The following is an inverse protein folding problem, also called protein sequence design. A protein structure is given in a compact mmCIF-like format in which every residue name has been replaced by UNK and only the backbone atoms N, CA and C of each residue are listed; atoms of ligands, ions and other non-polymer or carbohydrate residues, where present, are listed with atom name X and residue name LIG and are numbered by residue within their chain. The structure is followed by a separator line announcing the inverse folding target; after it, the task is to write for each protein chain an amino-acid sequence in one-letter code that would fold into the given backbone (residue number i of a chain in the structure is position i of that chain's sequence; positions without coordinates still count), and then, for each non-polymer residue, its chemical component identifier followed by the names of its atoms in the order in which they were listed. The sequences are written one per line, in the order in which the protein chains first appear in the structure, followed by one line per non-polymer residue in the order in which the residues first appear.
data_IF_578075565700
#
_entry.id   IF_578075565700
#
_cell.length_a   1.000
_cell.length_b   1.000
_cell.length_c   1.000
_cell.angle_alpha   90.00
_cell.angle_beta   90.00
_cell.angle_gamma   90.00
#
_symmetry.space_group_name_H-M   'P 1'
#
loop_
_entity.id
_entity.type
_entity.pdbx_description
1 polymer ?
#
# COMPACT_ATOMS: atom_id res chain seq x y z
N UNK A 1 -5.78 18.08 5.87
CA UNK A 1 -5.65 19.35 6.30
C UNK A 1 -6.69 19.68 7.19
N UNK A 2 -6.70 19.75 8.82
CA UNK A 2 -8.02 20.25 8.88
C UNK A 2 -8.33 21.36 9.18
N UNK A 3 -9.54 21.90 8.65
CA UNK A 3 -10.62 22.96 8.73
C UNK A 3 -9.82 24.27 10.05
N UNK A 4 -9.15 25.24 9.37
CA UNK A 4 -8.49 26.34 10.36
C UNK A 4 -9.82 26.84 11.72
N UNK A 5 -11.40 27.02 11.01
CA UNK A 5 -12.09 27.56 11.48
C UNK A 5 -12.45 26.78 12.94
N UNK A 6 -11.82 25.70 12.60
CA UNK A 6 -12.60 24.48 14.67
C UNK A 6 -11.11 24.90 15.12
N UNK A 7 -10.49 25.36 15.10
CA UNK A 7 -8.85 24.95 15.94
C UNK A 7 -9.06 25.64 17.24
N UNK A 8 -10.15 26.56 17.46
CA UNK A 8 -10.76 26.86 18.71
C UNK A 8 -11.20 26.16 19.53
N UNK A 9 -11.87 25.51 18.87
CA UNK A 9 -13.15 24.21 19.33
C UNK A 9 -11.98 23.06 19.69
N UNK A 10 -10.92 22.74 19.23
CA UNK A 10 -9.98 21.63 19.18
C UNK A 10 -9.51 21.50 20.85
N UNK A 11 -9.89 20.14 21.56
CA UNK A 11 -9.06 19.70 22.63
C UNK A 11 -7.70 19.66 23.02
N UNK A 12 -6.75 20.27 22.79
CA UNK A 12 -5.40 20.63 22.94
C UNK A 12 -5.07 18.85 24.03
N UNK A 13 -5.07 17.74 22.62
CA UNK A 13 -3.94 16.92 22.96
C UNK A 13 -2.47 16.32 23.03
N UNK A 14 -2.20 16.22 24.46
CA UNK A 14 -0.58 16.52 24.53
C UNK A 14 -0.15 15.40 23.72
N UNK A 15 0.54 16.02 22.94
CA UNK A 15 1.86 14.92 22.18
C UNK A 15 1.97 13.68 23.12
N UNK A 16 1.52 12.89 22.64
CA UNK A 16 2.38 11.23 22.98
C UNK A 16 3.39 11.04 22.93
N UNK A 17 4.87 10.95 23.44
CA UNK A 17 6.02 10.38 23.57
C UNK A 17 5.94 8.84 23.51
N UNK A 18 7.25 8.83 22.65
CA UNK A 18 6.86 7.03 22.43
C UNK A 18 8.65 6.95 22.23
N UNK A 19 8.75 5.38 22.60
CA UNK A 19 10.38 5.10 22.64
C UNK A 19 10.39 4.27 21.96
N UNK A 20 11.18 4.00 21.11
CA UNK A 20 12.18 2.65 20.15
C UNK A 20 12.53 1.62 21.54
N UNK A 21 11.76 0.04 21.34
CA UNK A 21 12.44 -0.15 22.68
C UNK A 21 13.67 -1.70 22.13
N UNK A 22 13.57 -1.83 20.40
CA UNK A 22 14.49 -2.73 20.02
C UNK A 22 15.42 -2.04 18.85
N UNK A 23 15.89 -0.85 19.16
CA UNK A 23 16.70 0.12 18.17
C UNK A 23 17.58 -0.36 17.86
N UNK A 24 18.21 -1.41 18.33
CA UNK A 24 20.03 -2.21 17.49
C UNK A 24 19.25 -2.83 16.44
N UNK A 25 18.27 -3.58 16.79
CA UNK A 25 17.72 -4.46 15.66
C UNK A 25 17.12 -3.80 14.32
N UNK A 26 16.55 -2.50 15.19
CA UNK A 26 15.44 -1.96 13.83
C UNK A 26 16.93 -1.19 12.94
N UNK A 27 18.27 -0.46 13.69
CA UNK A 27 19.13 0.25 12.70
C UNK A 27 19.43 -0.50 11.79
N UNK A 28 20.02 -2.07 12.53
CA UNK A 28 20.08 -3.16 11.62
C UNK A 28 19.73 -3.33 10.41
N UNK A 29 18.35 -3.25 11.09
CA UNK A 29 17.23 -3.61 9.52
C UNK A 29 16.84 -2.40 8.65
N UNK A 30 17.35 -1.17 8.93
CA UNK A 30 17.26 -0.25 8.06
C UNK A 30 18.74 0.15 7.35
N UNK A 31 19.82 -0.45 7.60
CA UNK A 31 20.92 -0.64 6.89
C UNK A 31 21.03 -1.86 5.82
N UNK A 32 20.19 -2.75 6.31
CA UNK A 32 19.76 -4.08 5.13
C UNK A 32 18.88 -3.72 4.24
N UNK A 33 18.03 -2.36 4.35
CA UNK A 33 17.37 -1.81 3.06
C UNK A 33 18.33 -1.24 2.00
N UNK A 34 19.64 -0.55 2.44
CA UNK A 34 20.46 -0.13 1.62
C UNK A 34 21.57 -1.20 0.95
N UNK A 35 21.52 -3.15 1.92
CA UNK A 35 22.05 -3.62 0.88
C UNK A 35 21.70 -4.39 -0.42
N UNK A 36 22.44 -4.14 -1.54
CA UNK A 36 22.25 -4.78 -2.57
C UNK A 36 21.81 -6.52 -2.81
N UNK A 37 22.45 -7.08 -1.56
CA UNK A 37 22.04 -8.29 -1.52
C UNK A 37 20.62 -8.83 -0.77
N UNK A 38 19.94 -7.93 -0.42
CA UNK A 38 18.74 -8.21 -0.03
C UNK A 38 17.53 -7.99 -1.22
N UNK A 39 18.33 -7.22 -1.86
CA UNK A 39 17.61 -6.97 -3.33
C UNK A 39 18.22 -8.05 -4.74
N UNK A 40 19.01 -8.24 -4.51
CA UNK A 40 20.01 -9.31 -5.35
C UNK A 40 20.22 -10.34 -4.96
N UNK A 41 19.50 -11.51 -4.74
CA UNK A 41 19.47 -12.42 -4.25
C UNK A 41 19.81 -13.88 -4.63
N UNK A 42 20.35 -14.79 -4.28
CA UNK A 42 20.91 -16.07 -5.22
C UNK A 42 20.16 -16.46 -5.91
N UNK A 43 18.52 -16.90 -5.21
CA UNK A 43 17.64 -17.13 -6.09
C UNK A 43 17.45 -16.54 -7.67
N UNK A 44 17.42 -15.49 -7.54
CA UNK A 44 17.03 -14.19 -9.01
C UNK A 44 18.59 -14.41 -9.63
N UNK A 45 19.68 -14.85 -9.43
CA UNK A 45 20.71 -14.86 -9.69
C UNK A 45 20.65 -16.28 -10.61
N UNK A 46 20.40 -17.42 -9.86
CA UNK A 46 19.71 -19.22 -10.46
C UNK A 46 18.99 -18.73 -11.55
N UNK A 47 17.70 -17.97 -11.06
CA UNK A 47 16.59 -18.59 -11.95
C UNK A 47 16.32 -16.72 -13.15
N UNK A 48 18.00 -16.01 -13.46
CA UNK A 48 17.89 -14.65 -14.33
C UNK A 48 17.28 -15.20 -15.50
N UNK A 49 17.85 -15.87 -16.22
CA UNK A 49 17.84 -16.39 -17.71
C UNK A 49 16.00 -17.01 -17.81
N UNK A 50 15.37 -16.39 -18.78
CA UNK A 50 14.04 -17.37 -19.25
C UNK A 50 14.21 -18.87 -19.34
N UNK A 51 13.40 -19.44 -19.12
CA UNK A 51 12.60 -20.87 -19.48
C UNK A 51 12.71 -20.33 -20.86
N UNK A 52 13.19 -21.65 -22.10
CA UNK A 52 13.21 -21.93 -23.27
C UNK A 52 10.77 -21.62 -23.42
N UNK A 53 10.87 -21.32 -24.83
CA UNK A 53 9.37 -21.41 -25.34
C UNK A 53 9.46 -22.60 -26.26
N UNK A 54 8.25 -23.24 -25.78
CA UNK A 54 7.95 -24.18 -27.06
C UNK A 54 7.03 -23.73 -28.08
N UNK A 55 6.18 -22.29 -27.90
CA UNK A 55 5.24 -21.91 -28.69
C UNK A 55 6.32 -20.95 -29.90
N UNK A 56 5.40 -20.58 -30.61
CA UNK A 56 5.63 -19.42 -31.70
C UNK A 56 5.78 -18.46 -31.12
N UNK A 57 7.66 -17.69 -31.38
CA UNK A 57 7.88 -16.46 -31.56
C UNK A 57 9.46 -16.39 -31.15
N UNK A 58 10.10 -15.47 -30.81
CA UNK A 58 11.28 -15.33 -30.30
C UNK A 58 11.70 -15.54 -29.24
N UNK A 59 12.52 -15.99 -28.61
CA UNK A 59 12.75 -16.68 -27.03
C UNK A 59 12.94 -15.32 -26.17
N UNK A 60 12.73 -15.38 -24.76
CA UNK A 60 12.60 -14.67 -23.95
C UNK A 60 13.95 -14.45 -23.38
N UNK A 61 15.20 -14.18 -23.00
CA UNK A 61 16.44 -14.14 -22.90
C UNK A 61 16.44 -13.96 -21.33
N UNK A 62 14.75 -13.36 -20.49
CA UNK A 62 15.12 -12.39 -19.37
C UNK A 62 13.87 -13.71 -18.24
N UNK A 63 14.09 -14.19 -17.57
CA UNK A 63 12.92 -14.45 -16.60
C UNK A 63 11.92 -13.37 -16.09
N UNK A 64 10.63 -13.93 -15.72
CA UNK A 64 9.97 -12.63 -14.96
C UNK A 64 10.71 -12.31 -13.33
N UNK A 65 11.33 -13.28 -12.87
CA UNK A 65 12.30 -12.90 -11.63
C UNK A 65 13.28 -11.87 -12.26
N UNK A 66 13.67 -11.85 -12.98
CA UNK A 66 14.65 -10.96 -13.34
C UNK A 66 14.42 -9.58 -13.66
N UNK A 67 13.56 -9.55 -14.67
CA UNK A 67 12.58 -8.05 -14.36
C UNK A 67 12.14 -7.83 -13.31
N UNK A 68 11.62 -8.59 -12.82
CA UNK A 68 10.79 -7.97 -11.23
C UNK A 68 12.18 -7.17 -10.27
N UNK A 69 13.38 -7.81 -10.30
CA UNK A 69 14.53 -7.77 -9.57
C UNK A 69 15.02 -6.29 -9.91
N UNK A 70 15.10 -6.27 -11.49
CA UNK A 70 16.04 -5.18 -11.67
C UNK A 70 14.96 -3.64 -11.61
N UNK A 71 13.21 -3.77 -12.09
CA UNK A 71 12.26 -3.27 -11.15
C UNK A 71 12.46 -2.59 -9.67
N UNK A 72 12.97 -4.05 -9.27
CA UNK A 72 12.70 -3.47 -7.57
C UNK A 72 13.95 -2.97 -7.21
N UNK A 73 15.28 -2.95 -7.87
CA UNK A 73 16.40 -2.19 -7.69
C UNK A 73 16.00 -0.61 -8.01
N UNK A 74 15.56 -0.47 -9.11
CA UNK A 74 15.15 0.85 -9.92
C UNK A 74 14.43 1.61 -8.76
N UNK A 75 13.20 0.90 -8.19
CA UNK A 75 12.64 1.06 -6.99
C UNK A 75 13.09 1.48 -5.78
N UNK A 76 13.66 0.95 -5.32
CA UNK A 76 14.85 1.19 -4.00
C UNK A 76 15.33 2.33 -3.72
N UNK A 77 16.21 2.18 -4.90
CA UNK A 77 17.43 3.15 -4.86
C UNK A 77 16.99 4.61 -5.76
N UNK A 78 15.75 4.42 -6.34
CA UNK A 78 15.04 5.54 -7.13
C UNK A 78 15.51 6.19 -8.49
N UNK A 79 16.62 4.92 -9.63
CA UNK A 79 16.57 5.31 -10.80
C UNK A 79 16.06 5.64 -11.71
N UNK A 80 16.52 6.25 -12.65
CA UNK A 80 15.87 5.94 -13.98
C UNK A 80 15.95 4.91 -14.34
N UNK A 81 15.28 4.53 -15.62
CA UNK A 81 15.68 3.14 -16.55
C UNK A 81 16.99 2.80 -16.66
N UNK A 82 17.35 4.01 -17.63
CA UNK A 82 19.15 3.87 -18.13
C UNK A 82 19.74 3.80 -16.95
N UNK A 83 19.77 4.05 -15.38
CA UNK A 83 20.31 4.17 -14.57
C UNK A 83 20.69 2.76 -13.84
N UNK A 84 18.96 2.09 -13.97
CA UNK A 84 19.01 0.89 -13.62
C UNK A 84 19.59 -0.43 -14.52
N UNK A 85 20.03 -0.06 -15.56
CA UNK A 85 21.01 -0.72 -16.35
C UNK A 85 22.17 -0.70 -15.81
N UNK A 86 22.32 0.42 -16.22
CA UNK A 86 23.82 0.55 -15.57
C UNK A 86 24.21 0.12 -14.16
N UNK A 87 23.41 0.48 -13.49
CA UNK A 87 24.17 -0.01 -11.69
C UNK A 87 23.50 -2.02 -11.94
N UNK A 88 22.74 -2.45 -12.50
CA UNK A 88 22.74 -4.16 -12.78
C UNK A 88 23.80 -4.56 -13.57
N UNK A 89 24.51 -4.03 -14.44
CA UNK A 89 25.71 -3.92 -15.08
C UNK A 89 26.89 -4.30 -14.43
N UNK A 90 27.25 -3.04 -13.66
CA UNK A 90 28.26 -2.64 -12.61
C UNK A 90 28.40 -3.64 -11.54
N UNK A 91 26.86 -4.73 -10.96
CA UNK A 91 26.33 -5.63 -9.88
C UNK A 91 26.89 -6.57 -10.51
N UNK A 92 26.68 -7.26 -11.64
CA UNK A 92 26.99 -8.25 -12.63
C UNK A 92 28.02 -8.71 -12.58
N UNK A 93 29.39 -7.63 -12.98
CA UNK A 93 30.67 -7.38 -13.66
C UNK A 93 31.46 -7.85 -12.29
N UNK A 94 31.30 -6.65 -10.96
CA UNK A 94 31.48 -6.77 -9.45
C UNK A 94 31.44 -8.11 -9.13
N UNK A 95 30.26 -8.85 -9.31
CA UNK A 95 30.13 -10.30 -8.70
C UNK A 95 31.10 -11.21 -9.61
N UNK A 96 31.78 -10.74 -10.64
CA UNK A 96 32.22 -11.98 -11.80
C UNK A 96 31.13 -12.83 -12.42
N UNK A 97 29.73 -12.54 -12.73
CA UNK A 97 28.87 -13.39 -12.86
C UNK A 97 28.51 -13.05 -14.45
N UNK A 98 28.31 -14.00 -15.39
CA UNK A 98 27.87 -14.17 -17.01
C UNK A 98 26.48 -14.51 -16.66
N UNK A 99 26.14 -13.22 -16.46
CA UNK A 99 24.51 -12.42 -16.64
C UNK A 99 24.12 -11.68 -17.98
N UNK A 100 23.36 -11.96 -18.72
CA UNK A 100 22.83 -11.02 -19.63
C UNK A 100 22.34 -10.12 -19.02
N UNK A 101 22.55 -8.75 -19.13
CA UNK A 101 21.69 -7.59 -18.61
C UNK A 101 20.46 -6.94 -19.27
N UNK A 102 19.15 -6.85 -19.00
CA UNK A 102 18.51 -6.36 -19.67
C UNK A 102 18.69 -5.07 -19.86
N UNK A 103 18.55 -4.62 -21.32
CA UNK A 103 18.52 -2.67 -21.26
C UNK A 103 17.22 -2.18 -21.19
N UNK A 104 17.50 -0.71 -20.56
CA UNK A 104 15.90 0.09 -20.25
C UNK A 104 14.52 -0.31 -20.91
N UNK A 105 14.88 -0.19 -22.42
CA UNK A 105 13.77 -0.80 -23.39
C UNK A 105 13.25 -2.20 -23.24
N UNK A 106 13.67 -3.05 -22.87
CA UNK A 106 13.16 -4.60 -22.53
C UNK A 106 12.64 -4.21 -20.75
N UNK A 107 13.41 -3.72 -20.04
CA UNK A 107 12.43 -3.20 -18.97
C UNK A 107 11.35 -2.81 -19.07
N UNK A 108 11.19 -1.47 -19.94
CA UNK A 108 10.31 -0.76 -20.10
C UNK A 108 9.07 -1.26 -20.47
N UNK A 109 9.33 -2.95 -21.85
CA UNK A 109 8.45 -3.19 -22.18
C UNK A 109 7.84 -4.21 -21.23
N UNK A 110 8.89 -4.89 -20.87
CA UNK A 110 8.15 -6.42 -19.63
C UNK A 110 7.19 -5.68 -18.77
N UNK A 111 7.91 -4.49 -17.87
CA UNK A 111 6.74 -3.80 -17.14
C UNK A 111 5.37 -3.73 -17.45
N UNK A 112 4.87 -3.46 -18.88
CA UNK A 112 3.61 -3.24 -19.42
C UNK A 112 3.05 -4.77 -19.08
N UNK A 113 3.57 -5.72 -18.99
CA UNK A 113 2.91 -7.79 -18.51
C UNK A 113 3.59 -8.52 -17.31
N UNK A 114 4.44 -7.25 -16.83
CA UNK A 114 5.14 -8.27 -15.51
C UNK A 114 3.97 -8.59 -14.33
N UNK A 115 4.02 -9.69 -14.25
CA UNK A 115 2.99 -9.98 -12.68
C UNK A 115 3.99 -10.10 -11.85
N UNK A 116 3.62 -9.16 -10.63
CA UNK A 116 4.21 -9.07 -9.44
C UNK A 116 3.47 -9.62 -8.27
N UNK A 117 4.41 -10.29 -7.86
CA UNK A 117 3.80 -10.98 -6.55
C UNK A 117 2.73 -10.32 -5.87
N UNK A 118 1.76 -10.65 -5.51
CA UNK A 118 0.94 -10.26 -4.48
C UNK A 118 0.95 -10.44 -3.04
N UNK A 119 0.95 -9.63 -2.25
CA UNK A 119 1.57 -9.21 -0.27
C UNK A 119 0.82 -10.78 -0.38
N UNK A 120 1.17 -11.45 0.29
CA UNK A 120 0.44 -12.77 1.05
C UNK A 120 0.35 -11.78 2.47
N UNK A 121 -1.11 -11.89 3.14
CA UNK A 121 -1.18 -11.67 4.40
C UNK A 121 -0.71 -12.91 4.97
N UNK A 122 -0.15 -11.57 6.29
CA UNK A 122 0.74 -12.79 7.76
C UNK A 122 -0.12 -13.96 8.22
N UNK A 123 -1.45 -14.20 7.76
CA UNK A 123 -2.24 -15.35 8.02
C UNK A 123 -1.84 -16.38 7.25
N UNK A 124 -0.87 -16.36 6.04
CA UNK A 124 -0.39 -17.55 5.38
C UNK A 124 0.77 -18.08 5.66
N UNK A 125 1.91 -17.59 7.02
CA UNK A 125 2.60 -18.10 7.08
C UNK A 125 3.09 -19.26 8.00
N UNK A 126 2.72 -20.66 7.30
CA UNK A 126 2.88 -22.01 8.27
C UNK A 126 1.75 -22.04 8.23
N UNK A 127 1.62 -23.70 7.48
CA UNK A 127 0.29 -24.83 7.77
C UNK A 127 0.83 -24.97 9.22
N UNK A 128 -0.51 -24.56 9.95
CA UNK A 128 -0.58 -25.65 11.35
C UNK A 128 0.23 -24.64 12.21
N UNK A 129 -0.35 -23.15 12.59
CA UNK A 129 -0.97 -22.26 13.60
C UNK A 129 -2.13 -22.02 13.26
N UNK A 130 -2.41 -21.34 14.35
CA UNK A 130 -3.78 -20.49 14.50
C UNK A 130 -3.36 -19.12 13.33
N UNK A 131 -4.44 -18.80 13.24
CA UNK A 131 -4.10 -18.07 11.65
C UNK A 131 -4.64 -16.72 12.72
N UNK A 132 -4.13 -15.78 13.08
CA UNK A 132 -4.49 -14.28 13.75
C UNK A 132 -5.65 -13.90 12.47
N UNK A 133 -7.01 -13.36 12.84
CA UNK A 133 -7.41 -12.56 11.79
C UNK A 133 -6.88 -10.97 11.63
N UNK A 134 -6.74 -10.91 10.46
CA UNK A 134 -5.99 -9.67 9.91
C UNK A 134 -7.09 -7.89 10.46
N UNK A 135 -7.01 -7.10 11.03
CA UNK A 135 -7.44 -5.87 11.40
C UNK A 135 -6.78 -4.70 9.87
N UNK A 136 -7.77 -4.80 9.02
CA UNK A 136 -7.41 -4.21 7.73
C UNK A 136 -7.94 -2.62 8.15
N UNK A 137 -7.08 -1.96 7.23
CA UNK A 137 -7.17 -0.52 7.45
C UNK A 137 -7.24 0.30 5.91
N UNK A 138 -8.19 0.60 5.78
CA UNK A 138 -8.33 1.27 4.36
C UNK A 138 -8.46 3.01 4.12
N UNK A 139 -7.06 3.24 3.23
CA UNK A 139 -7.00 4.38 2.98
C UNK A 139 -6.60 4.88 1.19
N UNK A 140 -7.04 6.11 1.08
CA UNK A 140 -6.81 6.68 -0.73
C UNK A 140 -6.00 8.11 -0.10
N UNK A 141 -5.23 7.71 -1.21
CA UNK A 141 -4.12 9.03 -1.32
C UNK A 141 -3.90 9.30 -2.77
N UNK A 142 -3.75 10.44 -3.65
CA UNK A 142 -3.07 11.56 -4.93
C UNK A 142 -1.52 10.55 -4.82
N UNK A 143 -1.38 10.37 -6.19
CA UNK A 143 0.08 10.52 -6.52
C UNK A 143 -0.09 10.96 -8.31
N UNK A 144 0.88 12.04 -8.43
CA UNK A 144 1.30 12.76 -9.55
C UNK A 144 1.43 12.00 -10.43
N UNK A 145 1.03 12.47 -11.77
CA UNK A 145 1.59 11.79 -12.84
C UNK A 145 3.05 12.39 -13.51
N UNK A 146 4.00 11.31 -13.57
CA UNK A 146 5.13 11.64 -14.64
C UNK A 146 4.82 12.32 -16.15
N UNK A 147 4.60 13.54 -16.46
CA UNK A 147 4.68 14.08 -17.57
C UNK A 147 5.66 15.34 -18.05
N UNK A 148 5.43 15.15 -19.75
CA UNK A 148 6.16 16.92 -20.18
C UNK A 148 4.90 17.63 -19.63
N UNK A 149 5.74 18.69 -19.00
CA UNK A 149 4.50 19.26 -18.48
C UNK A 149 4.75 20.29 -16.83
N UNK A 150 5.53 19.76 -16.14
CA UNK A 150 6.03 20.96 -15.15
C UNK A 150 6.24 22.23 -15.62
N UNK A 151 7.29 21.88 -16.71
CA UNK A 151 7.90 23.15 -16.95
C UNK A 151 7.01 23.77 -18.09
N UNK A 152 6.35 22.96 -19.04
CA UNK A 152 5.45 23.53 -19.93
C UNK A 152 4.61 24.25 -19.40
N UNK A 153 4.02 23.54 -18.12
CA UNK A 153 2.59 24.17 -17.39
C UNK A 153 3.04 25.37 -16.57
N UNK A 154 4.34 25.33 -16.44
CA UNK A 154 4.40 26.75 -15.26
C UNK A 154 4.98 27.87 -16.79
N UNK A 155 5.43 27.56 -17.51
CA UNK A 155 6.10 28.52 -18.98
C UNK A 155 4.75 28.86 -19.57
N UNK A 156 3.70 28.35 -19.84
CA UNK A 156 2.64 28.67 -20.82
C UNK A 156 0.94 28.75 -20.17
N UNK A 157 1.32 28.68 -18.75
CA UNK A 157 -0.12 28.79 -17.87
C UNK A 157 -1.10 28.26 -18.32
N UNK A 158 -1.16 26.84 -18.82
CA UNK A 158 -2.19 25.95 -18.84
C UNK A 158 -2.97 25.74 -17.35
N UNK A 159 -4.29 26.18 -17.70
CA UNK A 159 -5.14 26.14 -16.34
C UNK A 159 -5.97 24.19 -16.45
N UNK A 160 -4.73 23.81 -17.22
CA UNK A 160 -5.11 22.28 -16.96
C UNK A 160 -4.58 21.83 -14.97
N UNK A 161 -5.11 21.41 -14.85
CA UNK A 161 -4.74 20.62 -13.34
C UNK A 161 -3.98 19.65 -13.57
N UNK A 162 -2.68 19.32 -13.28
CA UNK A 162 -1.94 18.21 -13.36
C UNK A 162 -2.62 17.35 -13.12
N UNK A 163 -2.32 16.01 -13.78
CA UNK A 163 -2.93 14.51 -14.04
C UNK A 163 -2.24 14.05 -12.60
N UNK A 164 -3.39 13.21 -12.41
CA UNK A 164 -3.24 12.39 -11.08
C UNK A 164 -3.55 11.30 -10.87
N UNK A 165 -3.27 10.36 -10.09
CA UNK A 165 -4.49 8.94 -9.87
C UNK A 165 -4.23 8.55 -8.66
N UNK A 166 -5.73 7.93 -8.46
CA UNK A 166 -5.91 7.94 -6.60
C UNK A 166 -5.52 6.23 -6.70
N UNK A 167 -4.36 6.26 -5.81
CA UNK A 167 -3.43 4.87 -4.72
C UNK A 167 -4.62 4.93 -3.87
N UNK A 168 -5.67 3.33 -3.70
CA UNK A 168 -5.85 3.11 -2.66
C UNK A 168 -5.03 2.03 -2.20
N UNK A 169 -5.16 1.98 -0.83
CA UNK A 169 -4.69 0.34 -0.23
C UNK A 169 -5.40 0.08 1.12
N UNK A 170 -4.82 -1.39 1.43
CA UNK A 170 -5.31 -2.12 2.32
C UNK A 170 -4.38 -2.21 2.58
N UNK A 171 -4.32 -2.08 4.35
CA UNK A 171 -2.92 -2.43 5.05
C UNK A 171 -3.22 -3.44 6.26
N UNK A 172 -3.06 -4.32 6.31
CA UNK A 172 -2.71 -5.05 8.07
C UNK A 172 -2.22 -4.59 9.17
N UNK A 173 -3.33 -3.90 10.13
CA UNK A 173 -3.04 -3.15 11.16
C UNK A 173 -2.22 -3.95 12.31
N UNK A 174 -1.81 -5.35 12.45
CA UNK A 174 -0.99 -6.27 13.28
C UNK A 174 0.71 -6.04 12.18
N UNK A 175 0.77 -6.27 11.44
CA UNK A 175 2.14 -5.96 10.87
C UNK A 175 2.74 -5.00 9.78
N UNK A 176 1.84 -3.86 9.44
CA UNK A 176 2.14 -3.08 8.77
C UNK A 176 2.10 -3.43 7.55
N UNK A 177 2.01 -4.20 6.93
CA UNK A 177 1.97 -4.66 5.33
C UNK A 177 1.09 -3.69 4.40
N UNK A 178 0.98 -3.75 3.71
CA UNK A 178 -0.15 -3.28 2.91
C UNK A 178 -0.68 -4.85 2.17
N UNK A 179 -1.82 -4.74 2.21
CA UNK A 179 -1.98 -6.34 1.35
C UNK A 179 -2.38 -6.29 0.35
N UNK A 180 -3.29 -5.13 -0.07
CA UNK A 180 -4.22 -4.85 -1.39
C UNK A 180 -4.14 -3.53 -1.63
N UNK A 181 -4.08 -3.12 -3.16
CA UNK A 181 -3.74 -1.96 -3.84
C UNK A 181 -4.55 -1.60 -4.78
N UNK A 182 -4.92 -0.60 -5.49
CA UNK A 182 -5.23 -0.22 -6.73
C UNK A 182 -4.77 1.40 -7.07
N UNK A 183 -4.87 1.23 -8.41
CA UNK A 183 -4.88 2.85 -8.61
C UNK A 183 -6.03 3.25 -9.67
N UNK A 184 -6.48 4.27 -9.50
CA UNK A 184 -8.15 4.53 -10.45
C UNK A 184 -7.78 5.78 -11.07
N UNK A 185 -8.36 6.30 -11.67
CA UNK A 185 -9.04 8.25 -12.15
C UNK A 185 -9.31 8.71 -10.87
N UNK A 186 -9.16 9.84 -10.46
CA UNK A 186 -8.91 10.92 -9.55
C UNK A 186 -10.60 10.59 -9.24
N UNK A 187 -11.62 10.62 -10.35
CA UNK A 187 -13.26 10.43 -10.00
C UNK A 187 -13.93 9.19 -9.60
N UNK A 188 -12.89 8.39 -9.26
CA UNK A 188 -13.01 7.49 -8.58
C UNK A 188 -13.73 7.36 -7.31
N UNK A 189 -14.30 6.63 -6.64
CA UNK A 189 -15.12 6.67 -5.72
C UNK A 189 -14.36 5.75 -4.57
N UNK A 190 -14.11 6.19 -3.43
CA UNK A 190 -13.08 5.79 -2.29
C UNK A 190 -13.98 4.28 -1.84
N UNK A 191 -15.37 4.39 -1.79
CA UNK A 191 -16.57 3.45 -1.34
C UNK A 191 -16.40 2.07 -2.31
N UNK A 192 -16.72 2.71 -3.27
CA UNK A 192 -16.56 1.69 -4.81
C UNK A 192 -15.39 0.55 -4.90
N UNK A 193 -14.46 0.96 -4.58
CA UNK A 193 -13.01 0.67 -4.21
C UNK A 193 -12.95 -0.26 -3.17
N UNK A 194 -13.57 -0.80 -2.36
CA UNK A 194 -13.14 -1.90 -1.10
C UNK A 194 -13.98 -2.74 -1.72
N UNK A 195 -14.38 -3.20 -2.49
CA UNK A 195 -15.00 -4.90 -2.76
C UNK A 195 -13.95 -4.96 -3.31
N UNK A 196 -13.11 -4.74 -4.49
CA UNK A 196 -12.25 -4.83 -5.28
C UNK A 196 -11.27 -4.97 -4.76
N UNK A 197 -10.72 -4.06 -3.27
CA UNK A 197 -9.64 -4.57 -2.73
C UNK A 197 -9.72 -5.35 -1.60
N UNK A 198 -10.88 -5.79 -1.18
CA UNK A 198 -11.14 -6.77 -0.05
C UNK A 198 -10.94 -8.29 -1.16
N UNK A 199 -11.27 -8.44 -2.31
CA UNK A 199 -10.88 -9.42 -3.53
C UNK A 199 -9.59 -9.87 -3.49
N UNK A 200 -8.67 -8.88 -3.18
CA UNK A 200 -7.36 -9.13 -2.89
C UNK A 200 -6.69 -9.76 -1.73
N UNK A 201 -7.59 -10.09 -0.70
CA UNK A 201 -7.35 -9.96 0.78
C UNK A 201 -7.59 -11.39 1.29
N UNK A 202 -6.78 -11.99 1.17
CA UNK A 202 -6.83 -13.74 1.58
C UNK A 202 -6.84 -14.52 3.16
N UNK A 203 -7.36 -14.98 3.30
CA UNK A 203 -7.50 -15.58 5.02
C UNK A 203 -8.67 -14.57 5.83
N UNK A 204 -8.48 -15.10 7.30
CA UNK A 204 -10.01 -14.74 8.33
C UNK A 204 -9.63 -12.82 8.28
N UNK A 205 -10.73 -12.28 8.46
CA UNK A 205 -10.28 -10.64 8.84
C UNK A 205 -10.95 -10.42 9.93
N UNK A 206 -10.59 -9.38 11.06
CA UNK A 206 -11.32 -9.59 12.66
C UNK A 206 -12.25 -8.19 12.45
N UNK A 207 -11.66 -7.31 10.86
CA UNK A 207 -12.49 -5.89 11.22
C UNK A 207 -11.59 -5.34 9.83
N UNK A 208 -12.77 -4.53 9.27
CA UNK A 208 -12.42 -3.53 8.56
C UNK A 208 -12.48 -1.95 8.77
N UNK A 209 -11.66 -1.00 8.66
CA UNK A 209 -11.55 0.66 9.31
C UNK A 209 -11.35 1.40 8.17
N UNK A 210 -12.19 2.17 7.86
CA UNK A 210 -12.11 3.20 6.75
C UNK A 210 -12.57 4.80 7.97
N UNK A 211 -12.30 5.45 7.04
CA UNK A 211 -12.69 6.91 7.98
C UNK A 211 -14.09 7.35 7.07
N UNK A 212 -14.37 8.41 7.83
CA UNK A 212 -15.82 8.83 7.34
C UNK A 212 -16.34 9.18 5.77
N UNK A 213 -15.12 9.22 5.08
CA UNK A 213 -15.52 8.95 3.58
C UNK A 213 -15.94 7.45 3.03
N UNK A 214 -15.64 6.54 3.78
CA UNK A 214 -16.32 5.00 3.54
C UNK A 214 -17.41 4.92 4.27
N UNK A 215 -17.83 5.93 5.29
CA UNK A 215 -19.42 5.93 5.57
C UNK A 215 -20.92 5.93 4.45
N UNK A 216 -20.83 4.72 3.51
CA UNK A 216 -21.83 4.28 2.48
C UNK A 216 -22.13 2.80 2.67
N UNK A 217 -23.74 3.03 2.30
CA UNK A 217 -23.95 1.21 2.58
C UNK A 217 -23.31 0.32 1.66
N UNK A 218 -23.01 0.86 0.55
CA UNK A 218 -22.02 -0.17 -0.63
C UNK A 218 -20.92 -1.03 0.28
N UNK A 219 -19.88 -0.23 0.96
CA UNK A 219 -18.69 -0.52 2.04
C UNK A 219 -19.52 -1.35 2.97
N UNK A 220 -20.29 -1.27 3.73
CA UNK A 220 -20.89 -2.71 4.75
C UNK A 220 -21.61 -3.36 4.34
N UNK A 221 -21.92 -3.54 2.95
CA UNK A 221 -22.67 -5.01 2.20
C UNK A 221 -21.35 -5.57 1.41
N UNK A 222 -20.38 -4.39 0.85
CA UNK A 222 -19.13 -4.94 0.13
C UNK A 222 -18.63 -6.07 0.67
N UNK A 223 -18.27 -5.55 2.12
CA UNK A 223 -17.19 -5.94 3.23
C UNK A 223 -17.75 -7.54 3.79
N UNK A 224 -19.18 -7.33 4.40
CA UNK A 224 -20.32 -8.40 5.08
C UNK A 224 -20.45 -9.46 4.03
N UNK A 225 -20.65 -9.31 2.82
CA UNK A 225 -20.63 -10.15 1.48
C UNK A 225 -19.06 -11.01 1.74
N UNK A 226 -17.74 -10.38 2.09
CA UNK A 226 -16.74 -11.14 1.49
C UNK A 226 -15.76 -11.58 3.09
N UNK A 227 -16.45 -10.81 3.63
CA UNK A 227 -16.05 -11.13 5.38
C UNK A 227 -16.74 -11.10 6.46
N UNK A 228 -17.82 -11.94 6.86
CA UNK A 228 -19.37 -12.04 7.40
C UNK A 228 -18.84 -11.62 9.08
N UNK A 229 -17.65 -12.09 9.57
CA UNK A 229 -17.36 -12.20 10.72
C UNK A 229 -16.61 -10.75 10.87
N UNK A 230 -16.30 -10.24 9.85
CA UNK A 230 -15.52 -8.93 10.28
C UNK A 230 -16.47 -7.92 10.96
N UNK A 231 -15.98 -7.01 11.98
CA UNK A 231 -16.44 -5.73 12.66
C UNK A 231 -15.98 -4.35 11.20
N UNK A 232 -17.03 -3.67 10.88
CA UNK A 232 -16.89 -2.76 10.00
C UNK A 232 -16.65 -1.38 10.59
N UNK A 233 -15.61 -1.29 10.84
CA UNK A 233 -15.37 -0.02 11.58
C UNK A 233 -14.87 1.49 11.04
N UNK A 234 -16.29 1.88 11.13
CA UNK A 234 -16.01 3.44 9.83
C UNK A 234 -17.03 4.33 10.72
N UNK A 235 -17.05 5.57 11.08
CA UNK A 235 -17.29 6.71 11.86
C UNK A 235 -18.54 7.28 10.86
N UNK A 236 -19.73 7.27 11.33
CA UNK A 236 -20.79 7.72 10.59
C UNK A 236 -21.07 9.44 10.28
N UNK A 237 -21.33 9.88 9.53
CA UNK A 237 -21.01 10.99 8.77
C UNK A 237 -21.59 11.80 9.79
N UNK A 238 -21.69 13.01 10.01
CA UNK A 238 -22.30 14.03 11.17
C UNK A 238 -23.97 13.80 10.70
N UNK A 239 -24.17 13.94 9.48
CA UNK A 239 -26.06 13.67 8.55
C UNK A 239 -26.52 12.32 8.62
N UNK A 240 -25.64 11.15 9.57
CA UNK A 240 -26.13 9.79 9.05
C UNK A 240 -27.12 9.66 10.44
N UNK A 241 -28.33 8.90 9.84
CA UNK A 241 -29.56 8.75 10.61
C UNK A 241 -29.27 7.32 10.18
N UNK A 242 -30.04 6.62 11.54
CA UNK A 242 -30.44 5.50 11.27
C UNK A 242 -30.95 4.96 10.20
N UNK A 243 -30.72 3.28 10.42
CA UNK A 243 -31.80 2.87 8.89
C UNK A 243 -32.95 2.35 9.32
N UNK A 244 -34.17 2.29 8.20
CA UNK A 244 -35.57 2.21 8.80
C UNK A 244 -35.67 0.67 9.60
N UNK A 245 -35.12 -0.10 9.78
CA UNK A 245 -34.43 -1.42 10.76
C UNK A 245 -34.15 -1.52 11.88
N UNK A 246 -33.65 0.14 12.27
CA UNK A 246 -32.52 0.03 13.46
C UNK A 246 -33.47 -0.60 14.34
N UNK A 247 -34.68 -0.53 14.72
CA UNK A 247 -34.94 -1.05 15.78
C UNK A 247 -35.25 -2.71 16.12
N UNK A 248 -35.78 -3.17 15.04
CA UNK A 248 -35.69 -4.51 14.59
C UNK A 248 -34.95 -5.45 14.88
N UNK A 249 -34.15 -5.06 13.15
CA UNK A 249 -32.51 -5.67 13.19
C UNK A 249 -31.31 -4.92 13.01
N UNK A 250 -31.10 -4.30 13.85
CA UNK A 250 -29.88 -3.08 13.66
C UNK A 250 -28.44 -3.24 13.37
N UNK A 251 -28.30 -2.86 11.71
CA UNK A 251 -27.27 -3.14 11.28
C UNK A 251 -25.70 -2.58 12.27
N UNK A 252 -24.75 -2.88 11.62
CA UNK A 252 -23.25 -2.38 12.32
C UNK A 252 -23.27 -1.27 12.21
N UNK A 253 -23.94 -0.36 11.00
CA UNK A 253 -23.73 1.11 11.40
C UNK A 253 -24.85 1.91 12.32
N UNK A 254 -25.79 1.21 12.76
CA UNK A 254 -26.94 1.68 13.85
C UNK A 254 -26.28 1.46 15.46
N UNK A 255 -25.41 0.52 15.01
CA UNK A 255 -25.09 0.23 16.18
C UNK A 255 -23.71 1.34 16.47
N UNK A 256 -23.14 1.88 15.47
CA UNK A 256 -22.33 2.93 15.69
C UNK A 256 -23.10 3.87 16.27
N UNK A 257 -24.03 4.22 15.82
CA UNK A 257 -24.85 5.55 15.66
C UNK A 257 -25.28 5.00 17.34
N UNK A 258 -26.04 4.66 17.44
CA UNK A 258 -26.85 4.31 18.86
C UNK A 258 -25.65 4.28 20.37
N UNK A 259 -24.43 3.86 19.37
CA UNK A 259 -22.95 4.28 20.97
C UNK A 259 -22.44 5.51 20.80
N UNK A 260 -22.46 6.56 20.07
CA UNK A 260 -22.25 7.55 19.49
C UNK A 260 -23.56 8.47 20.11
N UNK A 261 -24.63 8.53 19.92
CA UNK A 261 -25.87 8.89 20.42
C UNK A 261 -25.45 8.78 21.96
N UNK A 262 -25.54 7.85 22.96
CA UNK A 262 -25.45 7.13 24.27
C UNK A 262 -24.01 7.73 25.00
N UNK A 263 -22.90 7.65 24.34
CA UNK A 263 -21.75 8.14 24.74
C UNK A 263 -20.67 8.99 24.45
N UNK A 264 -20.93 9.58 23.50
CA UNK A 264 -20.16 10.00 22.54
C UNK A 264 -19.37 9.68 21.41
N UNK A 265 -18.65 10.52 20.68
CA UNK A 265 -18.04 9.98 19.86
C UNK A 265 -16.11 9.61 20.30
N UNK A 266 -16.16 10.14 20.81
CA UNK A 266 -14.63 10.03 21.62
C UNK A 266 -14.97 8.44 22.60
N UNK A 267 -16.06 8.17 23.05
CA UNK A 267 -16.19 6.73 23.96
C UNK A 267 -16.25 5.80 22.56
N UNK A 268 -17.28 6.08 21.36
CA UNK A 268 -16.67 5.07 20.46
C UNK A 268 -15.43 4.57 19.62
N UNK A 269 -14.67 5.72 19.79
CA UNK A 269 -13.65 5.55 18.64
C UNK A 269 -12.68 4.68 20.32
N UNK A 270 -13.02 4.89 21.35
CA UNK A 270 -12.09 3.95 22.22
C UNK A 270 -12.56 2.40 22.23
N UNK A 271 -13.66 2.46 22.03
CA UNK A 271 -14.93 0.90 22.04
C UNK A 271 -14.36 0.18 20.69
N UNK A 272 -14.30 1.05 20.11
CA UNK A 272 -14.11 0.20 18.44
C UNK A 272 -12.88 0.23 17.83
N UNK A 273 -11.93 0.51 18.52
CA UNK A 273 -10.69 0.58 18.10
C UNK A 273 -10.65 1.29 17.22
N UNK A 274 -11.24 2.26 16.28
CA UNK A 274 -10.86 3.20 15.65
C UNK A 274 -9.46 4.13 15.13
N UNK A 275 -9.04 4.00 16.64
CA UNK A 275 -7.11 4.86 16.32
C UNK A 275 -6.82 4.17 15.93
N UNK A 276 -6.74 3.31 15.42
CA UNK A 276 -5.70 2.06 14.65
C UNK A 276 -5.73 2.45 13.35
N UNK A 277 -7.20 3.31 13.22
CA UNK A 277 -6.65 4.47 11.59
C UNK A 277 -5.74 5.21 11.30
N UNK A 278 -4.87 5.45 12.03
CA UNK A 278 -3.54 6.48 12.29
C UNK A 278 -2.58 6.34 11.66
N UNK A 279 -2.60 4.38 11.92
CA UNK A 279 -1.43 3.84 10.75
C UNK A 279 -1.69 3.91 9.46
N UNK A 280 -2.73 3.76 9.01
CA UNK A 280 -2.86 3.58 7.47
C UNK A 280 -1.81 4.92 6.89
N UNK A 281 -2.03 6.32 7.43
CA UNK A 281 -1.62 7.31 7.09
C UNK A 281 -0.33 7.22 7.25
N UNK A 282 0.09 6.58 8.32
CA UNK A 282 1.71 6.27 8.58
C UNK A 282 1.95 5.02 7.17
N UNK A 283 1.74 4.73 6.60
CA UNK A 283 1.97 3.56 5.45
C UNK A 283 1.61 4.44 4.13
N UNK A 284 0.57 5.32 3.75
CA UNK A 284 0.34 6.36 3.12
C UNK A 284 2.02 7.45 3.07
N UNK A 285 2.29 7.61 4.06
CA UNK A 285 3.47 8.11 4.24
C UNK A 285 5.10 7.97 3.87
N UNK A 286 4.61 7.04 4.34
CA UNK A 286 5.98 5.64 4.50
C UNK A 286 6.20 5.81 2.74
N UNK A 287 4.73 5.17 2.02
CA UNK A 287 5.17 5.00 0.29
C UNK A 287 5.77 6.76 -0.02
N UNK A 288 5.47 7.66 0.01
CA UNK A 288 5.58 8.72 -0.27
C UNK A 288 6.98 9.18 -0.06
N UNK A 289 7.22 9.10 1.50
CA UNK A 289 8.73 9.11 1.85
C UNK A 289 9.69 7.68 0.77
N UNK A 290 9.42 6.77 1.09
CA UNK A 290 10.47 5.66 0.33
C UNK A 290 10.38 5.83 -1.22
N UNK A 291 9.21 5.70 -1.57
CA UNK A 291 8.86 5.51 -2.92
C UNK A 291 9.18 6.81 -4.21
N UNK A 292 8.07 7.80 -3.20
CA UNK A 292 8.15 9.39 -3.79
C UNK A 292 6.78 9.11 -4.34
N UNK A 293 6.01 10.43 -4.36
CA UNK A 293 4.73 10.89 -5.06
C UNK A 293 4.01 11.21 -6.21
N UNK A 294 4.63 10.71 -6.84
CA UNK A 294 4.49 10.35 -8.45
C UNK A 294 4.76 9.32 -8.96
N UNK A 295 3.92 8.32 -10.15
CA UNK A 295 4.61 7.46 -10.72
C UNK A 295 5.29 8.24 -11.94
N UNK A 296 6.50 7.10 -12.37
CA UNK A 296 7.08 7.50 -13.58
C UNK A 296 6.38 7.02 -14.59
N UNK A 297 5.52 6.11 -14.50
CA UNK A 297 5.55 5.07 -15.59
C UNK A 297 4.32 5.86 -16.41
N UNK A 298 4.48 5.71 -18.08
CA UNK A 298 3.61 6.59 -19.02
C UNK A 298 2.11 5.68 -19.11
N UNK A 299 2.04 4.58 -19.28
CA UNK A 299 0.77 3.88 -19.42
C UNK A 299 0.38 3.33 -18.10
N UNK A 300 -1.30 3.04 -18.19
CA UNK A 300 -1.84 2.49 -17.40
C UNK A 300 -1.16 1.10 -16.63
N UNK A 301 -0.88 0.05 -17.64
CA UNK A 301 -0.68 -1.05 -17.17
C UNK A 301 1.03 -1.29 -16.54
N UNK A 302 1.57 -0.27 -16.93
CA UNK A 302 3.04 0.15 -16.21
C UNK A 302 3.31 0.79 -15.01
N UNK A 303 1.90 1.63 -15.12
CA UNK A 303 1.44 2.52 -13.79
C UNK A 303 1.32 1.12 -12.48
N UNK A 304 0.65 0.27 -12.79
CA UNK A 304 -0.03 -0.78 -12.13
C UNK A 304 1.17 -1.62 -11.51
N UNK A 305 1.98 -1.97 -12.36
CA UNK A 305 3.57 -3.06 -12.03
C UNK A 305 4.10 -1.95 -11.47
N UNK A 306 4.51 -0.76 -11.64
CA UNK A 306 4.94 0.37 -10.51
C UNK A 306 4.29 0.18 -9.29
N UNK A 307 3.02 0.53 -9.02
CA UNK A 307 2.72 0.16 -8.05
C UNK A 307 3.21 -1.30 -7.06
N UNK A 308 2.77 -2.13 -7.97
CA UNK A 308 3.02 -3.30 -7.24
C UNK A 308 4.31 -3.52 -7.07
N UNK A 309 5.40 -3.26 -7.50
CA UNK A 309 6.84 -3.42 -6.89
C UNK A 309 6.99 -2.43 -5.90
N UNK A 310 6.41 -1.08 -5.80
CA UNK A 310 6.66 -0.18 -4.78
C UNK A 310 6.03 -1.10 -3.42
N UNK A 311 4.81 -1.81 -3.52
CA UNK A 311 3.76 -2.28 -2.06
C UNK A 311 5.40 -3.49 -1.78
N UNK A 312 5.32 -4.55 -2.96
CA UNK A 312 6.23 -5.40 -2.97
C UNK A 312 7.83 -4.65 -1.92
N UNK A 313 8.47 -3.54 -2.22
CA UNK A 313 9.93 -3.14 -2.15
C UNK A 313 9.32 -2.75 -0.36
N UNK A 314 8.13 -2.04 -0.20
CA UNK A 314 7.85 -1.50 1.37
C UNK A 314 7.24 -3.07 1.79
N UNK A 315 7.18 -3.46 1.81
CA UNK A 315 6.25 -5.21 2.87
C UNK A 315 7.83 -5.66 2.95
N UNK A 316 8.85 -5.76 2.02
CA UNK A 316 9.97 -6.40 2.04
C UNK A 316 11.07 -5.50 3.60
N UNK A 317 11.09 -3.94 3.07
CA UNK A 317 11.47 -3.57 4.07
C UNK A 317 10.91 -3.82 5.16
N UNK A 318 9.93 -3.78 5.80
CA UNK A 318 8.93 -4.22 6.66
C UNK A 318 9.02 -5.59 7.36
N UNK A 319 9.93 -6.87 6.96
CA UNK A 319 10.11 -8.23 7.32
C UNK A 319 11.27 -7.63 7.22
N UNK A 320 12.17 -6.51 7.01
CA UNK A 320 13.70 -6.90 7.61
C UNK A 320 13.73 -6.22 8.82
N UNK A 321 12.85 -5.56 9.09
CA UNK A 321 12.56 -4.91 10.66
C UNK A 321 11.80 -3.99 10.55
N UNK A 322 11.05 -3.68 12.23
CA UNK A 322 10.17 -2.44 12.30
C UNK A 322 10.56 -2.50 13.74
N UNK A 323 10.18 -0.52 13.80
CA UNK A 323 10.48 -0.32 14.87
C UNK A 323 9.23 -0.57 16.25
N UNK A 324 9.40 -1.12 17.57
CA UNK A 324 8.67 -1.51 18.53
C UNK A 324 8.58 0.47 19.04
N UNK A 325 7.09 0.20 19.62
CA UNK A 325 7.14 1.58 20.33
C UNK A 325 6.23 1.17 22.02
N UNK A 326 6.97 1.83 22.74
CA UNK A 326 6.51 1.96 24.32
C UNK A 326 5.92 3.84 24.34
N UNK A 327 5.15 3.31 24.87
CA UNK A 327 4.63 4.68 25.17
C UNK A 327 5.17 5.35 26.47
N UNK A 328 5.33 6.65 26.36
CA UNK A 328 6.36 7.19 27.83
C UNK A 328 5.47 8.29 28.02
N UNK A 329 5.16 8.48 29.68
CA UNK A 329 3.92 9.29 30.44
C UNK A 329 5.11 10.80 29.88
#
# INVERSE_FOLDING_TARGET
MPFKLNQAGRHHIPRQKHKVTNWSAYDASLRQRGSLTVWFTDEAIAAWAAEPRTSRGGQPWYSPLAILTALTLRAVFRLALRQTEGLIGSVIRLLGLELAMPDHTTLSRRAATLEVPRPRSSTNAGAGRDVEPAHLLVDSTGLKLCGPGEWLIEKHGTKTRRPWRKLHIVMDANNGQIVASALTGREADDGAQVGPLLDQVVGPVASVTGDGAYDQEGVYASAAQRHPAAAIIVPPRATAAPSRMAESEPTQRDSHLRLIAERGRMAWQKASGYTQRARAETAISRFKRVIGDRLRSRTDERRATELGVAVHVLNRMLELGRPNYVRIA
#
